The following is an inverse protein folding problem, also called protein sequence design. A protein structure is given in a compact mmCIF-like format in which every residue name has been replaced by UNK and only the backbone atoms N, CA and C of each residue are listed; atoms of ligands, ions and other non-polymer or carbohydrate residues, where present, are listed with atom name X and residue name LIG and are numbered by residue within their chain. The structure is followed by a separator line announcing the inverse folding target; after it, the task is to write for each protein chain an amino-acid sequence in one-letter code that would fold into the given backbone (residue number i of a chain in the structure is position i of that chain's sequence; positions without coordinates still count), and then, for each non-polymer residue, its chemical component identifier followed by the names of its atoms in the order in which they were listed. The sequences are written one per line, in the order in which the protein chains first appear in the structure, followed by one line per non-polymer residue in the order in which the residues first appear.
data_IF_554792201716
#
_entry.id   IF_554792201716
#
_cell.length_a   1.000
_cell.length_b   1.000
_cell.length_c   1.000
_cell.angle_alpha   90.00
_cell.angle_beta   90.00
_cell.angle_gamma   90.00
#
_symmetry.space_group_name_H-M   'P 1'
#
loop_
_entity.id
_entity.type
_entity.pdbx_description
1 polymer ?
#
# COMPACT_ATOMS: atom_id res chain seq x y z
N UNK A 1 20.24 10.04 20.41
CA UNK A 1 19.94 10.95 19.07
C UNK A 1 18.36 11.84 19.93
N UNK A 2 18.42 13.33 19.97
CA UNK A 2 16.57 12.76 20.27
C UNK A 2 16.65 13.82 19.20
N UNK A 3 15.57 12.81 18.70
CA UNK A 3 14.74 13.28 17.34
C UNK A 3 13.46 13.38 18.04
N UNK A 4 13.60 14.71 17.90
CA UNK A 4 12.09 15.25 18.24
C UNK A 4 11.20 15.10 17.08
N UNK A 5 9.91 14.45 17.18
CA UNK A 5 9.16 13.45 16.63
C UNK A 5 8.61 14.61 15.33
N UNK A 6 8.94 14.10 14.33
CA UNK A 6 8.22 15.04 12.74
C UNK A 6 6.67 14.66 13.17
N UNK A 7 6.54 13.69 13.42
CA UNK A 7 4.95 13.21 13.41
C UNK A 7 4.46 12.51 15.10
N UNK A 8 2.64 12.90 15.57
CA UNK A 8 2.80 12.64 16.34
C UNK A 8 1.80 11.59 17.05
N UNK A 9 1.50 10.91 15.64
CA UNK A 9 1.47 9.37 15.71
C UNK A 9 1.93 9.06 14.82
N UNK A 10 2.03 7.64 14.48
CA UNK A 10 1.81 6.36 13.59
C UNK A 10 0.74 5.23 13.98
N UNK A 11 0.08 5.24 11.99
CA UNK A 11 -0.98 4.14 11.85
C UNK A 11 -0.30 3.61 10.78
N UNK A 12 -0.38 1.79 11.08
CA UNK A 12 0.61 1.03 10.37
C UNK A 12 -0.60 0.00 9.81
N UNK A 13 -0.32 -0.33 8.86
CA UNK A 13 -1.97 -1.17 8.44
C UNK A 13 -0.49 -2.50 7.68
N UNK A 14 -0.83 -4.11 7.96
CA UNK A 14 -0.66 -4.76 7.14
C UNK A 14 -1.55 -5.99 7.41
N UNK A 15 -1.37 -6.91 6.43
CA UNK A 15 -1.90 -8.42 6.36
C UNK A 15 -1.83 -9.54 7.26
N UNK A 16 -0.10 -9.62 7.43
CA UNK A 16 0.46 -10.43 7.77
C UNK A 16 1.06 -10.53 9.57
N UNK A 17 0.97 -11.57 9.98
CA UNK A 17 1.34 -11.46 11.69
C UNK A 17 2.62 -11.30 11.76
N UNK A 18 3.56 -12.07 11.09
CA UNK A 18 4.77 -11.24 11.59
C UNK A 18 5.17 -10.05 10.68
N UNK A 19 4.60 -9.54 9.92
CA UNK A 19 5.25 -8.14 9.86
C UNK A 19 4.87 -7.43 10.65
N UNK A 20 3.27 -7.59 11.24
CA UNK A 20 2.86 -6.46 12.17
C UNK A 20 3.28 -6.61 13.78
N UNK A 21 4.33 -8.07 14.03
CA UNK A 21 5.10 -8.22 15.27
C UNK A 21 6.42 -7.27 14.71
N UNK A 22 7.37 -7.95 13.54
CA UNK A 22 8.27 -6.82 13.70
C UNK A 22 7.77 -5.08 13.59
N UNK A 23 7.28 -4.77 13.16
CA UNK A 23 6.52 -3.08 13.10
C UNK A 23 6.43 -2.87 14.47
N UNK A 24 6.24 -3.60 15.37
CA UNK A 24 5.85 -3.35 16.85
C UNK A 24 7.15 -3.72 17.67
N UNK A 25 7.93 -4.43 17.49
CA UNK A 25 9.16 -4.70 17.86
C UNK A 25 10.03 -3.65 17.82
N UNK A 26 9.71 -2.98 16.61
CA UNK A 26 10.71 -2.11 15.10
C UNK A 26 10.44 -0.55 15.48
N UNK A 27 9.51 -0.35 16.25
CA UNK A 27 9.15 0.86 16.80
C UNK A 27 8.85 0.92 18.42
N UNK A 28 8.85 0.02 19.50
CA UNK A 28 8.96 0.30 20.29
C UNK A 28 9.38 1.42 21.28
N UNK A 29 10.66 1.19 20.74
CA UNK A 29 11.33 2.32 21.18
C UNK A 29 11.22 4.18 20.94
N UNK A 30 10.19 3.75 19.96
CA UNK A 30 9.22 5.52 19.80
C UNK A 30 8.80 6.07 20.83
N UNK A 31 9.58 7.57 21.03
CA UNK A 31 8.74 8.24 22.04
C UNK A 31 7.18 8.31 21.68
N UNK A 32 6.35 8.20 20.61
CA UNK A 32 5.12 8.29 19.55
C UNK A 32 4.26 7.31 20.02
N UNK A 33 2.83 7.36 19.55
CA UNK A 33 1.96 6.35 19.68
C UNK A 33 2.58 5.85 18.13
N UNK A 34 2.77 4.76 17.95
CA UNK A 34 1.90 3.84 17.13
C UNK A 34 1.06 2.85 17.01
N UNK A 35 0.07 2.45 15.63
CA UNK A 35 -0.82 1.66 16.01
C UNK A 35 -0.82 0.76 14.98
N UNK A 36 -0.80 -0.51 15.03
CA UNK A 36 -0.47 -1.35 13.89
C UNK A 36 -1.86 -2.38 14.29
N UNK A 37 -2.08 -2.29 12.53
CA UNK A 37 -3.75 -3.21 12.55
C UNK A 37 -3.55 -4.18 11.53
N UNK A 38 -3.93 -5.28 11.63
CA UNK A 38 -4.09 -6.42 10.78
C UNK A 38 -5.80 -6.10 9.53
N UNK A 39 -5.51 -5.20 8.42
CA UNK A 39 -6.15 -4.85 8.00
C UNK A 39 -5.82 -4.61 6.36
N UNK A 40 -6.25 -5.23 5.21
CA UNK A 40 -5.49 -4.57 4.15
C UNK A 40 -6.50 -3.27 3.58
N UNK A 41 -5.62 -2.23 3.03
CA UNK A 41 -6.13 -0.88 2.61
C UNK A 41 -6.76 -1.28 1.50
N UNK A 42 -7.91 -0.71 1.32
CA UNK A 42 -8.68 -0.91 -0.07
C UNK A 42 -9.55 -0.29 -0.44
N UNK A 43 -10.72 -0.32 -1.48
CA UNK A 43 -11.32 0.69 -1.76
C UNK A 43 -12.69 1.00 -0.75
N UNK A 44 -13.02 -0.09 0.21
CA UNK A 44 -14.24 -0.12 1.33
C UNK A 44 -13.67 -0.45 2.27
N UNK A 45 -13.87 -0.07 3.46
CA UNK A 45 -14.24 -0.67 4.24
C UNK A 45 -15.07 -2.04 4.93
N UNK A 46 -14.47 -3.03 6.40
CA UNK A 46 -15.07 -4.04 6.57
C UNK A 46 -15.83 -5.17 5.37
N UNK A 47 -15.36 -5.18 4.06
CA UNK A 47 -15.01 -6.04 3.40
C UNK A 47 -13.68 -7.34 3.77
N UNK A 48 -14.48 -8.63 3.60
CA UNK A 48 -12.99 -9.42 3.44
C UNK A 48 -12.93 -9.99 2.31
N UNK A 49 -11.67 -10.21 2.01
CA UNK A 49 -10.92 -9.66 1.12
C UNK A 49 -9.88 -11.06 1.04
N UNK A 50 -9.58 -12.07 0.02
CA UNK A 50 -8.08 -13.12 0.59
C UNK A 50 -6.89 -12.49 0.13
N UNK A 51 -5.84 -12.58 0.39
CA UNK A 51 -4.37 -12.67 0.00
C UNK A 51 -3.54 -13.95 0.19
N UNK A 52 -2.83 -13.83 -0.90
CA UNK A 52 -2.23 -15.00 -1.64
C UNK A 52 -0.37 -14.59 -1.98
N UNK A 53 0.02 -15.74 -1.17
CA UNK A 53 1.18 -15.72 -1.65
C UNK A 53 2.38 -15.54 -3.03
N UNK A 54 3.06 -15.15 -3.43
CA UNK A 54 4.00 -14.81 -4.35
C UNK A 54 4.08 -16.08 -4.96
N UNK A 55 3.89 -16.75 -6.36
CA UNK A 55 4.64 -17.89 -6.86
C UNK A 55 6.16 -17.27 -7.65
N UNK A 56 7.36 -17.82 -8.43
CA UNK A 56 7.28 -19.43 -8.34
C UNK A 56 7.58 -20.00 -6.51
N UNK A 57 7.54 -19.22 -5.56
CA UNK A 57 8.15 -19.88 -4.08
C UNK A 57 7.02 -20.79 -3.78
N UNK A 58 7.21 -22.09 -4.48
CA UNK A 58 6.36 -22.82 -3.53
C UNK A 58 6.43 -23.63 -2.05
N UNK A 59 6.53 -22.13 -1.23
CA UNK A 59 6.56 -21.74 0.17
C UNK A 59 5.42 -21.87 0.42
N UNK A 60 5.71 -23.36 0.81
CA UNK A 60 4.90 -24.12 2.47
C UNK A 60 5.91 -23.49 3.57
N UNK A 61 6.87 -22.70 3.62
CA UNK A 61 7.49 -21.68 4.90
C UNK A 61 6.91 -20.50 5.10
N UNK A 62 6.09 -20.13 5.75
CA UNK A 62 4.97 -18.69 5.70
C UNK A 62 6.41 -18.47 6.46
N UNK A 63 7.41 -18.21 7.11
CA UNK A 63 8.84 -17.45 7.68
C UNK A 63 9.42 -16.70 6.59
N UNK A 64 8.88 -17.57 5.14
CA UNK A 64 9.66 -16.65 3.81
C UNK A 64 8.55 -15.43 3.51
N UNK A 65 7.67 -15.15 3.81
CA UNK A 65 6.56 -13.88 3.64
C UNK A 65 7.01 -12.50 4.12
N UNK A 66 7.45 -12.63 5.48
CA UNK A 66 7.47 -11.67 6.48
C UNK A 66 8.97 -10.92 5.72
N UNK A 67 8.65 -9.46 5.79
CA UNK A 67 9.48 -8.60 5.25
C UNK A 67 10.00 -8.29 3.73
N UNK A 68 9.42 -9.10 2.90
CA UNK A 68 9.69 -9.34 1.89
C UNK A 68 8.63 -8.76 0.43
N UNK A 69 7.60 -8.33 0.71
CA UNK A 69 6.70 -7.69 -0.13
C UNK A 69 5.93 -9.47 -1.18
N UNK A 70 5.74 -10.18 -0.37
CA UNK A 70 6.02 -11.59 -1.08
C UNK A 70 4.42 -11.91 -1.03
N UNK A 71 3.30 -11.13 -0.52
CA UNK A 71 1.83 -11.26 -0.15
C UNK A 71 0.66 -9.81 -0.96
N UNK A 72 -0.07 -10.82 -1.41
CA UNK A 72 -0.70 -9.37 -2.57
C UNK A 72 -2.45 -9.75 -2.14
N UNK A 73 -2.89 -8.88 -2.13
CA UNK A 73 -4.63 -8.84 -2.28
C UNK A 73 -5.26 -9.04 -3.69
N UNK A 74 -4.54 -8.52 -4.27
CA UNK A 74 -4.68 -8.27 -5.83
C UNK A 74 -4.01 -9.87 -6.76
N UNK A 75 -5.01 -10.54 -7.52
CA UNK A 75 -4.23 -11.13 -8.39
C UNK A 75 -3.87 -11.04 -9.24
N UNK A 76 -2.64 -11.70 -9.85
CA UNK A 76 -1.37 -11.32 -10.80
C UNK A 76 -1.27 -12.20 -11.79
N UNK A 77 -1.09 -12.13 -12.65
CA UNK A 77 0.10 -13.24 -13.16
C UNK A 77 0.79 -12.87 -14.58
N UNK A 78 1.77 -12.67 -14.20
CA UNK A 78 3.09 -12.52 -14.77
C UNK A 78 3.37 -12.81 -16.16
N UNK A 79 4.19 -12.58 -16.96
CA UNK A 79 4.48 -13.51 -18.12
C UNK A 79 5.47 -14.71 -18.31
N UNK A 80 6.38 -14.21 -16.77
CA UNK A 80 7.58 -15.26 -16.55
C UNK A 80 6.98 -16.18 -15.92
N UNK A 81 5.45 -16.47 -15.00
CA UNK A 81 5.29 -17.37 -14.26
C UNK A 81 5.01 -16.85 -13.04
N UNK A 82 5.38 -15.81 -12.35
CA UNK A 82 5.36 -15.22 -11.21
C UNK A 82 3.87 -14.78 -11.17
N UNK A 83 3.17 -14.72 -10.25
CA UNK A 83 2.09 -14.64 -9.87
C UNK A 83 1.38 -14.74 -8.34
N UNK A 84 0.46 -13.61 -7.87
CA UNK A 84 -0.52 -14.23 -7.18
C UNK A 84 -1.62 -14.95 -7.49
N UNK A 85 -2.29 -16.06 -6.99
CA UNK A 85 -3.11 -16.54 -7.60
C UNK A 85 -4.22 -16.94 -6.55
N UNK A 86 -5.42 -17.47 -7.15
CA UNK A 86 -6.33 -18.01 -6.03
C UNK A 86 -5.80 -19.42 -5.36
N UNK A 87 -5.41 -20.05 -5.90
CA UNK A 87 -4.76 -21.20 -5.99
C UNK A 87 -3.67 -21.21 -4.30
N UNK A 88 -3.23 -20.03 -4.75
CA UNK A 88 -2.27 -20.08 -3.11
C UNK A 88 -2.16 -18.68 -1.98
N UNK A 89 -3.81 -19.03 -1.40
CA UNK A 89 -4.25 -18.41 -0.31
C UNK A 89 -3.79 -18.95 0.47
N UNK A 90 -3.11 -18.02 1.73
CA UNK A 90 -2.31 -17.88 2.50
C UNK A 90 -3.96 -17.66 4.15
N UNK A 91 -4.90 -17.05 3.65
CA UNK A 91 -6.06 -16.39 4.70
C UNK A 91 -6.69 -15.41 4.31
N UNK A 92 -7.87 -14.30 4.62
CA UNK A 92 -9.12 -13.79 4.30
C UNK A 92 -8.46 -12.73 5.71
N UNK A 93 -8.82 -11.37 5.27
CA UNK A 93 -8.49 -10.12 6.85
C UNK A 93 -9.79 -9.02 5.55
N UNK A 94 -10.23 -8.59 7.18
CA UNK A 94 -11.06 -7.12 6.79
C UNK A 94 -10.46 -6.14 6.35
N UNK A 95 -10.96 -5.00 5.47
CA UNK A 95 -10.19 -3.89 4.50
C UNK A 95 -10.54 -3.13 5.29
N UNK A 96 -10.09 -2.14 4.98
CA UNK A 96 -10.14 -0.55 5.66
C UNK A 96 -9.82 0.33 4.47
N UNK A 97 -10.78 1.56 4.20
CA UNK A 97 -10.54 2.51 3.08
C UNK A 97 -9.87 3.64 3.63
N UNK A 98 -9.52 4.67 2.86
CA UNK A 98 -9.06 5.98 3.29
C UNK A 98 -9.57 7.26 4.00
N UNK A 99 -10.94 6.89 3.38
CA UNK A 99 -12.19 7.54 3.90
C UNK A 99 -12.40 7.37 5.88
N UNK A 100 -12.93 6.03 5.97
CA UNK A 100 -12.47 5.90 7.33
C UNK A 100 -11.25 5.94 7.85
N UNK A 101 -9.74 6.24 7.01
CA UNK A 101 -8.95 6.13 8.52
C UNK A 101 -8.85 7.91 8.47
N UNK A 102 -9.39 8.41 7.47
CA UNK A 102 -9.27 10.18 7.24
C UNK A 102 -10.38 10.07 8.66
N UNK A 103 -11.74 9.71 8.59
CA UNK A 103 -12.96 9.77 10.01
C UNK A 103 -12.31 9.50 11.14
N UNK A 104 -11.66 8.20 11.25
CA UNK A 104 -11.05 7.87 12.34
C UNK A 104 -9.59 8.64 13.23
N UNK A 105 -9.14 9.22 12.12
CA UNK A 105 -7.56 9.92 12.86
C UNK A 105 -7.00 11.40 12.52
N UNK A 106 -8.08 11.61 11.24
CA UNK A 106 -8.22 13.09 10.58
C UNK A 106 -7.09 13.30 9.92
N UNK A 107 -6.83 14.08 9.18
CA UNK A 107 -5.94 14.74 8.06
C UNK A 107 -4.47 13.96 8.27
N UNK A 108 -4.07 13.52 7.26
CA UNK A 108 -2.79 12.47 7.23
C UNK A 108 -1.81 13.54 7.13
N UNK A 109 -1.05 14.13 7.61
CA UNK A 109 0.57 14.55 7.03
C UNK A 109 1.20 13.71 6.03
N UNK A 110 1.45 12.39 6.04
CA UNK A 110 2.25 11.64 5.17
C UNK A 110 1.75 10.11 5.27
N UNK A 111 0.92 10.13 3.90
CA UNK A 111 0.64 8.75 3.65
C UNK A 111 1.87 7.91 2.50
N UNK A 112 2.53 6.74 3.48
CA UNK A 112 3.48 5.87 2.82
C UNK A 112 2.70 4.66 2.24
N UNK A 113 2.77 3.95 1.02
CA UNK A 113 1.65 3.22 0.39
C UNK A 113 2.59 1.98 -0.54
N UNK A 114 2.62 0.98 -0.16
CA UNK A 114 3.70 0.09 -0.87
C UNK A 114 2.82 -1.55 -0.01
N UNK A 115 1.87 -1.89 -1.44
CA UNK A 115 1.05 -2.78 -0.73
C UNK A 115 0.37 -3.62 -1.72
N UNK A 116 2.02 -4.05 -2.85
CA UNK A 116 1.90 -5.04 -3.68
C UNK A 116 0.86 -5.25 -3.95
N UNK A 117 0.22 -3.89 -5.03
CA UNK A 117 -1.14 -4.04 -6.08
C UNK A 117 -2.28 -3.28 -5.65
N UNK A 118 -2.51 -3.56 -3.93
CA UNK A 118 -3.63 -2.64 -3.45
C UNK A 118 -3.44 -1.31 -3.73
N UNK A 119 -2.55 -0.43 -4.07
CA UNK A 119 -2.31 1.18 -4.25
C UNK A 119 -3.53 1.46 -5.19
N UNK A 120 -4.10 0.60 -6.23
CA UNK A 120 -4.69 1.12 -7.30
C UNK A 120 -6.52 1.33 -6.37
N UNK A 121 -6.89 0.07 -6.15
CA UNK A 121 -7.82 0.05 -5.52
C UNK A 121 -8.05 1.21 -4.51
N UNK A 122 -7.19 0.97 -3.53
CA UNK A 122 -6.96 1.83 -1.72
C UNK A 122 -7.02 3.48 -2.84
N UNK A 123 -6.28 4.01 -3.38
CA UNK A 123 -6.03 5.56 -3.69
C UNK A 123 -7.17 6.10 -5.53
N UNK A 124 -7.61 5.27 -6.08
CA UNK A 124 -8.17 5.75 -7.38
C UNK A 124 -9.37 6.06 -7.24
N UNK A 125 -9.98 7.26 -7.49
CA UNK A 125 -11.31 7.94 -7.53
C UNK A 125 -11.42 8.82 -5.75
N UNK A 126 -10.40 8.31 -4.70
CA UNK A 126 -10.33 9.50 -3.42
C UNK A 126 -10.22 10.42 -3.18
N UNK A 127 -11.07 10.97 -2.11
CA UNK A 127 -11.11 12.56 -1.86
C UNK A 127 -9.85 12.89 -1.43
N UNK A 128 -8.58 13.15 -2.04
CA UNK A 128 -6.87 13.26 -1.22
C UNK A 128 -6.81 14.99 -0.56
N UNK A 129 -8.14 15.65 -0.24
CA UNK A 129 -7.96 16.88 0.05
C UNK A 129 -7.36 17.01 1.40
N UNK A 130 -7.52 15.97 2.51
CA UNK A 130 -6.83 16.04 3.64
C UNK A 130 -5.63 14.76 3.91
N UNK A 131 -5.15 14.51 2.88
CA UNK A 131 -3.58 13.72 2.72
C UNK A 131 -2.53 14.95 2.39
N UNK A 132 -1.67 15.70 2.79
CA UNK A 132 -0.40 16.27 2.27
C UNK A 132 0.28 16.10 1.58
N UNK A 133 0.98 14.76 1.76
CA UNK A 133 1.50 14.19 1.23
C UNK A 133 1.62 12.64 1.04
N UNK A 134 2.16 12.06 -0.37
CA UNK A 134 2.03 11.02 -0.41
C UNK A 134 3.25 10.05 -1.06
N UNK A 135 3.78 9.14 -0.29
CA UNK A 135 4.94 8.72 -1.07
C UNK A 135 4.80 6.83 -1.25
N UNK A 136 5.50 6.52 -1.65
CA UNK A 136 5.33 5.16 -2.35
C UNK A 136 5.90 4.54 -3.52
N UNK A 137 5.66 3.23 -3.48
CA UNK A 137 5.60 2.45 -4.70
C UNK A 137 4.23 1.90 -5.56
N UNK A 138 4.68 1.65 -7.05
CA UNK A 138 3.09 1.41 -7.64
C UNK A 138 3.63 -0.33 -8.21
N UNK A 139 2.84 -1.16 -7.29
CA UNK A 139 2.89 -2.60 -8.20
C UNK A 139 1.41 -2.98 -9.02
N UNK A 140 1.10 -2.64 -10.16
CA UNK A 140 0.01 -2.65 -11.03
C UNK A 140 0.66 -2.61 -12.27
N UNK A 141 -0.68 -2.85 -13.59
CA UNK A 141 0.06 -3.34 -14.61
C UNK A 141 0.08 -1.71 -15.24
N UNK A 142 1.04 -1.63 -16.27
CA UNK A 142 1.30 -0.16 -16.89
C UNK A 142 -0.03 0.18 -17.49
N UNK A 143 -1.23 0.45 -17.85
CA UNK A 143 -2.25 0.68 -17.94
C UNK A 143 -2.68 1.62 -16.71
N UNK A 144 -3.04 1.18 -15.61
CA UNK A 144 -3.80 1.33 -13.83
C UNK A 144 -2.99 2.05 -13.58
N UNK A 145 -1.45 2.08 -13.41
CA UNK A 145 -0.53 2.79 -13.23
C UNK A 145 -0.38 4.23 -13.87
N UNK A 146 -0.27 4.53 -15.39
CA UNK A 146 -0.77 5.60 -16.03
C UNK A 146 -2.14 6.14 -15.43
N UNK A 147 -3.26 5.37 -15.49
CA UNK A 147 -4.28 6.16 -14.47
C UNK A 147 -4.25 6.70 -13.32
N UNK A 148 -3.41 5.78 -12.62
CA UNK A 148 -3.51 6.59 -11.38
C UNK A 148 -2.25 7.69 -11.20
N UNK A 149 -1.51 7.77 -11.80
CA UNK A 149 -1.14 8.69 -11.88
C UNK A 149 -1.31 9.61 -12.56
N UNK A 150 -2.13 9.91 -13.70
CA UNK A 150 -2.75 11.27 -14.18
C UNK A 150 -3.95 11.49 -13.08
N UNK A 151 -4.44 10.37 -12.50
CA UNK A 151 -5.38 10.71 -11.60
C UNK A 151 -5.02 11.51 -10.51
N UNK A 152 -3.74 11.10 -9.55
CA UNK A 152 -2.76 11.94 -8.64
C UNK A 152 -2.53 13.09 -8.89
N UNK A 153 -2.20 13.31 -10.31
CA UNK A 153 -1.62 15.03 -10.54
C UNK A 153 -3.04 16.07 -10.79
N UNK A 154 -4.23 15.12 -10.79
CA UNK A 154 -5.31 16.52 -11.49
C UNK A 154 -5.65 16.59 -9.98
N UNK A 155 -5.21 15.77 -8.75
CA UNK A 155 -5.85 16.54 -7.45
C UNK A 155 -4.59 17.20 -6.48
N UNK A 156 -3.44 17.94 -7.35
CA UNK A 156 -2.63 18.51 -7.21
C UNK A 156 -1.42 18.09 -5.52
N UNK A 157 -2.02 16.98 -5.54
CA UNK A 157 -0.96 15.98 -4.26
C UNK A 157 0.47 14.94 -4.54
N UNK A 158 0.54 14.98 -5.84
CA UNK A 158 1.35 13.93 -6.78
C UNK A 158 2.90 14.88 -6.85
N UNK A 159 4.17 14.82 -6.12
CA UNK A 159 5.15 14.67 -6.56
C UNK A 159 6.15 13.41 -7.26
N UNK A 160 6.39 13.91 -8.41
CA UNK A 160 7.16 12.66 -9.41
C UNK A 160 8.18 12.41 -8.93
N UNK A 161 9.07 13.30 -8.29
CA UNK A 161 10.48 13.20 -8.33
C UNK A 161 10.81 12.06 -7.15
N UNK A 162 10.28 11.53 -6.66
CA UNK A 162 10.23 10.33 -5.64
C UNK A 162 9.38 9.15 -5.80
N UNK A 163 8.82 9.03 -6.82
CA UNK A 163 8.49 8.02 -7.90
C UNK A 163 9.06 7.16 -9.27
N UNK A 164 10.09 6.33 -8.86
CA UNK A 164 11.35 6.34 -9.58
C UNK A 164 11.08 6.00 -11.49
N UNK A 165 11.70 6.39 -11.70
CA UNK A 165 11.70 6.54 -12.97
C UNK A 165 11.12 5.95 -14.11
N UNK A 166 9.99 7.29 -14.11
CA UNK A 166 8.46 7.31 -14.82
C UNK A 166 9.43 7.03 -16.49
N UNK A 167 8.68 6.99 -17.22
CA UNK A 167 8.91 7.31 -18.73
C UNK A 167 8.58 8.33 -18.97
N UNK A 168 9.16 9.39 -19.70
CA UNK A 168 8.52 10.68 -19.84
C UNK A 168 7.46 11.08 -20.43
N UNK A 169 5.96 11.37 -19.66
CA UNK A 169 4.92 11.61 -20.29
C UNK A 169 4.64 12.25 -21.49
N UNK A 170 4.73 11.32 -22.86
CA UNK A 170 4.66 11.55 -24.09
C UNK A 170 3.12 12.19 -24.42
N UNK A 171 3.60 14.10 -23.88
CA UNK A 171 2.64 15.14 -24.14
C UNK A 171 1.99 15.19 -25.90
N UNK A 172 1.99 14.51 -26.27
CA UNK A 172 1.37 14.39 -27.34
C UNK A 172 -0.39 14.41 -27.58
N UNK A 173 -0.70 15.13 -27.04
CA UNK A 173 -2.11 15.63 -27.59
C UNK A 173 -2.45 16.95 -28.33
N UNK A 174 -1.63 17.36 -29.37
CA UNK A 174 -1.82 18.35 -30.37
C UNK A 174 -3.16 17.87 -30.98
N UNK A 175 -4.10 19.35 -30.81
CA UNK A 175 -5.49 19.78 -31.46
C UNK A 175 -6.29 18.87 -31.40
#
# INVERSE_FOLDING_TARGET
MNHGSRFDKYICYDVFDENLEACKENTSELTVPVEVHKRAVWSSSDEEIDFYAYEPWDTKDIHHFGACGNISCVEYEGEQGDNYKVENKISSVKTICLDSIIQEYGPINLLKIDVEGSEYPFLIGKDLSSVNYIVGEMHMENFKKIELIKWLNNTNHFNPLHWGNLPPLQTNLTT
#
